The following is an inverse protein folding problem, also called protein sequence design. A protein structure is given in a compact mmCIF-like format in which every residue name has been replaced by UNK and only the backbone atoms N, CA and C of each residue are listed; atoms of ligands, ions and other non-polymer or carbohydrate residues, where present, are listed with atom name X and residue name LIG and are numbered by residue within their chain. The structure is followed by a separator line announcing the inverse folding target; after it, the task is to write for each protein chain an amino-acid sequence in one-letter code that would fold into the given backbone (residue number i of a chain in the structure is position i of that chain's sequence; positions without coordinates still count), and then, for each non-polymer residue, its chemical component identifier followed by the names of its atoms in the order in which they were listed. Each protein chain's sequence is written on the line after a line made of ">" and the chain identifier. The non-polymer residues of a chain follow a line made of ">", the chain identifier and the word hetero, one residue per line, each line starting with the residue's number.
data_IF_086497160422
#
_entry.id   IF_086497160422
#
_cell.length_a   1.000
_cell.length_b   1.000
_cell.length_c   1.000
_cell.angle_alpha   90.00
_cell.angle_beta   90.00
_cell.angle_gamma   90.00
#
_symmetry.space_group_name_H-M   'P 1'
#
loop_
_entity.id
_entity.type
_entity.pdbx_description
1 polymer ?
#
# COMPACT_ATOMS: atom_id res chain seq x y z
N UNK A 1 -33.02 16.67 -32.37
CA UNK A 1 -32.88 16.73 -30.98
C UNK A 1 -31.50 15.90 -30.75
N UNK A 2 -30.17 16.65 -31.24
CA UNK A 2 -29.33 15.74 -31.37
C UNK A 2 -28.23 16.53 -30.00
N UNK A 3 -28.02 17.46 -29.59
CA UNK A 3 -27.66 18.01 -28.33
C UNK A 3 -27.68 17.46 -27.41
N UNK A 4 -28.86 17.11 -26.77
CA UNK A 4 -28.33 16.58 -25.40
C UNK A 4 -28.18 15.10 -25.64
N UNK A 5 -27.96 14.66 -26.42
CA UNK A 5 -27.79 13.21 -26.20
C UNK A 5 -26.28 13.13 -26.41
N UNK A 6 -25.15 14.09 -27.18
CA UNK A 6 -24.13 14.29 -27.64
C UNK A 6 -23.57 14.78 -26.26
N UNK A 7 -24.21 15.58 -25.69
CA UNK A 7 -23.16 16.30 -24.00
C UNK A 7 -23.56 15.17 -22.97
N UNK A 8 -24.64 14.42 -23.20
CA UNK A 8 -24.92 13.25 -22.27
C UNK A 8 -23.76 12.20 -22.17
N UNK A 9 -23.28 11.89 -23.55
CA UNK A 9 -22.15 10.94 -23.87
C UNK A 9 -20.96 11.41 -23.65
N UNK A 10 -20.77 12.92 -23.66
CA UNK A 10 -19.27 13.04 -23.24
C UNK A 10 -19.10 13.42 -21.90
N UNK A 11 -20.45 13.41 -20.89
CA UNK A 11 -20.20 13.21 -19.34
C UNK A 11 -19.75 11.67 -18.95
N UNK A 12 -20.33 10.96 -19.88
CA UNK A 12 -20.71 9.67 -19.19
C UNK A 12 -18.67 9.14 -19.76
N UNK A 13 -18.10 9.36 -20.50
CA UNK A 13 -17.05 9.48 -20.93
C UNK A 13 -15.85 10.22 -19.89
N UNK A 14 -16.44 11.39 -18.96
CA UNK A 14 -15.83 11.84 -18.25
C UNK A 14 -16.20 11.56 -17.06
N UNK A 15 -16.95 10.86 -16.47
CA UNK A 15 -17.45 10.38 -15.40
C UNK A 15 -17.58 8.63 -14.92
N UNK A 16 -16.58 8.16 -16.20
CA UNK A 16 -16.44 6.47 -16.16
C UNK A 16 -15.59 6.36 -14.28
N UNK A 17 -15.53 6.23 -13.44
CA UNK A 17 -14.98 6.14 -12.63
C UNK A 17 -13.45 4.92 -12.87
N UNK A 18 -12.60 5.84 -13.06
CA UNK A 18 -11.28 5.07 -13.01
C UNK A 18 -11.17 4.24 -12.46
N UNK A 19 -11.02 3.28 -12.22
CA UNK A 19 -10.50 2.44 -10.69
C UNK A 19 -8.86 2.78 -10.94
N UNK A 20 -8.22 3.37 -9.73
CA UNK A 20 -6.74 3.33 -9.82
C UNK A 20 -5.73 1.80 -10.27
N UNK A 21 -5.49 1.83 -11.15
CA UNK A 21 -4.06 1.45 -11.56
C UNK A 21 -3.11 1.18 -10.36
N UNK A 22 -2.41 0.25 -9.91
CA UNK A 22 -1.43 -0.07 -9.34
C UNK A 22 -0.77 1.07 -9.14
N UNK A 23 -0.19 1.63 -8.13
CA UNK A 23 0.53 2.94 -7.91
C UNK A 23 0.84 3.16 -6.68
N UNK A 24 2.40 4.12 -6.58
CA UNK A 24 2.58 4.73 -4.87
C UNK A 24 1.63 5.52 -4.42
N UNK A 25 1.43 5.43 -3.46
CA UNK A 25 0.25 6.33 -2.56
C UNK A 25 0.54 6.84 -1.04
N UNK A 26 0.15 8.19 -0.62
CA UNK A 26 0.67 8.48 0.87
C UNK A 26 -0.28 7.20 1.90
N UNK A 27 0.46 7.14 2.69
CA UNK A 27 0.76 6.80 4.01
C UNK A 27 1.22 6.63 4.74
N UNK A 28 0.45 6.64 6.37
CA UNK A 28 0.64 6.80 7.57
C UNK A 28 0.88 5.99 8.43
N UNK A 29 1.95 5.84 8.22
CA UNK A 29 2.82 4.15 8.92
C UNK A 29 2.27 4.77 11.00
N UNK A 30 2.38 3.50 11.36
CA UNK A 30 2.21 3.74 12.76
C UNK A 30 3.02 3.11 13.63
N UNK A 31 4.29 3.37 14.17
CA UNK A 31 5.03 2.61 14.89
C UNK A 31 5.27 2.37 16.16
N UNK A 32 4.93 1.58 17.24
CA UNK A 32 4.90 1.65 18.36
C UNK A 32 6.01 0.12 18.89
N UNK A 33 7.10 0.49 19.86
CA UNK A 33 7.97 -0.47 20.07
C UNK A 33 7.46 -0.42 21.75
N UNK A 34 7.87 -1.90 22.55
CA UNK A 34 7.85 -2.10 23.57
C UNK A 34 8.65 -1.40 24.57
N UNK A 35 10.25 -0.79 24.32
CA UNK A 35 10.84 -0.47 24.74
C UNK A 35 10.75 1.17 24.86
N UNK A 36 9.63 2.04 23.98
CA UNK A 36 9.13 3.42 23.71
C UNK A 36 8.21 3.95 24.57
N UNK A 37 7.89 4.90 25.11
CA UNK A 37 7.17 5.76 25.62
C UNK A 37 5.92 6.29 25.03
N UNK A 38 6.66 5.69 23.64
CA UNK A 38 5.32 6.80 22.74
C UNK A 38 5.04 5.53 21.08
N UNK A 39 3.97 5.82 20.46
CA UNK A 39 4.02 5.53 19.09
C UNK A 39 4.16 6.41 17.94
N UNK A 40 4.95 6.54 17.09
CA UNK A 40 5.29 7.29 16.12
C UNK A 40 4.46 7.40 14.46
N UNK A 41 3.72 8.06 14.47
CA UNK A 41 3.37 8.23 12.95
C UNK A 41 4.04 9.01 12.15
N UNK A 42 4.63 8.33 11.05
CA UNK A 42 5.47 8.74 9.93
C UNK A 42 5.09 8.54 8.84
N UNK A 43 5.16 9.47 7.95
CA UNK A 43 4.47 9.60 6.45
C UNK A 43 5.04 9.01 5.83
N UNK A 44 5.03 7.84 4.86
CA UNK A 44 5.96 7.21 4.05
C UNK A 44 5.07 6.95 2.46
N UNK A 45 5.11 6.22 1.68
CA UNK A 45 4.61 6.03 0.36
C UNK A 45 4.36 4.39 0.37
N UNK A 46 3.39 3.85 0.07
CA UNK A 46 2.50 2.58 -0.28
C UNK A 46 2.41 2.23 -1.58
N UNK A 47 3.04 0.98 -2.32
CA UNK A 47 1.73 0.42 -3.37
C UNK A 47 0.24 0.11 -2.88
N UNK A 48 -0.52 0.70 -3.70
CA UNK A 48 -1.67 0.64 -3.91
C UNK A 48 -2.96 0.30 -4.76
N UNK A 49 -3.73 -0.13 -5.05
CA UNK A 49 -4.42 -0.15 -6.65
C UNK A 49 -4.71 -1.58 -6.98
N UNK A 50 -5.32 -1.69 -8.47
CA UNK A 50 -6.04 -2.86 -8.65
C UNK A 50 -4.74 -3.34 -9.73
N UNK A 51 -4.53 -4.09 -9.73
CA UNK A 51 -4.33 -5.44 -10.99
C UNK A 51 -5.00 -6.17 -11.92
N UNK A 52 -4.62 -6.21 -12.83
CA UNK A 52 -5.79 -6.99 -14.01
C UNK A 52 -5.29 -8.56 -13.61
N UNK A 53 -7.04 -9.48 -12.97
CA UNK A 53 -6.47 -10.59 -13.50
C UNK A 53 -7.74 -11.45 -13.90
N UNK A 54 -7.43 -12.76 -14.22
CA UNK A 54 -8.63 -13.73 -15.25
C UNK A 54 -8.45 -14.60 -14.38
N UNK A 55 -9.78 -15.60 -14.91
CA UNK A 55 -9.66 -16.98 -14.09
C UNK A 55 -10.10 -17.48 -15.23
N UNK A 56 -10.11 -18.85 -15.43
CA UNK A 56 -10.94 -19.94 -16.71
C UNK A 56 -11.95 -20.41 -16.28
N UNK A 57 -13.29 -19.90 -16.80
CA UNK A 57 -14.37 -20.71 -16.71
C UNK A 57 -14.56 -22.24 -16.75
N UNK A 58 -13.51 -22.55 -17.49
CA UNK A 58 -13.41 -24.44 -18.05
C UNK A 58 -12.29 -24.54 -17.16
N UNK A 59 -12.97 -25.85 -16.28
CA UNK A 59 -12.32 -26.46 -14.64
C UNK A 59 -11.55 -27.72 -15.68
N UNK A 60 -10.54 -28.10 -14.63
CA UNK A 60 -9.81 -29.46 -14.99
C UNK A 60 -9.02 -29.36 -16.32
N UNK A 61 -9.19 -28.77 -17.49
CA UNK A 61 -8.85 -28.92 -18.50
C UNK A 61 -7.51 -27.67 -19.08
N UNK A 62 -7.66 -26.88 -18.71
CA UNK A 62 -6.72 -25.81 -18.93
C UNK A 62 -5.47 -25.60 -17.74
N UNK A 63 -6.06 -26.09 -16.73
CA UNK A 63 -4.77 -25.81 -15.28
C UNK A 63 -4.36 -24.44 -14.80
N UNK A 64 -3.51 -24.52 -14.79
CA UNK A 64 -2.76 -23.39 -13.77
C UNK A 64 -2.21 -22.01 -15.01
N UNK A 65 -2.04 -22.57 -16.26
CA UNK A 65 -1.80 -21.87 -17.22
C UNK A 65 -2.47 -20.64 -17.81
N UNK A 66 -3.66 -21.08 -17.03
CA UNK A 66 -4.69 -19.97 -17.48
C UNK A 66 -5.39 -18.77 -16.61
N UNK A 67 -4.51 -19.11 -15.68
CA UNK A 67 -5.03 -18.33 -14.31
C UNK A 67 -3.97 -17.27 -14.11
N UNK A 68 -4.46 -15.75 -14.33
CA UNK A 68 -3.67 -14.73 -14.28
C UNK A 68 -4.20 -13.76 -12.91
N UNK A 69 -3.11 -14.51 -11.86
CA UNK A 69 -3.39 -13.24 -10.35
C UNK A 69 -1.88 -12.76 -9.97
N UNK A 70 -2.35 -11.18 -10.11
CA UNK A 70 -1.02 -10.33 -9.92
C UNK A 70 -2.03 -9.45 -8.63
N UNK A 71 -0.95 -9.45 -7.72
CA UNK A 71 -0.85 -8.42 -6.89
C UNK A 71 -0.10 -7.30 -6.98
N UNK A 72 -0.73 -5.71 -6.62
CA UNK A 72 0.06 -4.50 -6.40
C UNK A 72 0.83 -4.89 -5.45
N UNK A 73 2.62 -4.70 -6.06
CA UNK A 73 3.47 -5.24 -5.42
C UNK A 73 4.22 -3.91 -5.43
N UNK A 74 5.56 -3.99 -4.51
CA UNK A 74 7.33 -2.96 -4.65
C UNK A 74 7.37 -2.89 -6.20
N UNK A 75 7.87 -2.18 -6.89
CA UNK A 75 9.40 -2.20 -7.51
C UNK A 75 9.93 -1.53 -7.33
N UNK A 76 10.39 0.13 -7.08
CA UNK A 76 11.48 -0.01 -6.45
C UNK A 76 11.35 0.61 -4.62
N UNK A 77 12.00 0.69 -4.00
CA UNK A 77 12.00 0.98 -2.92
C UNK A 77 13.22 1.97 -1.98
N UNK A 78 13.02 2.25 -1.06
CA UNK A 78 13.94 3.16 -0.78
C UNK A 78 13.89 3.19 0.94
N UNK A 79 14.88 3.31 1.42
CA UNK A 79 14.42 3.08 2.89
C UNK A 79 15.20 4.15 3.66
N UNK A 80 13.81 4.42 4.25
CA UNK A 80 14.32 5.68 5.18
C UNK A 80 14.08 5.47 6.93
N UNK A 81 15.04 6.44 7.65
CA UNK A 81 14.93 6.15 9.13
C UNK A 81 14.46 6.93 9.92
N UNK A 82 13.81 7.20 10.92
CA UNK A 82 12.69 7.61 11.80
C UNK A 82 13.41 7.30 13.29
N UNK A 83 13.58 8.31 14.05
CA UNK A 83 13.93 8.60 15.10
C UNK A 83 12.85 8.41 16.41
N UNK A 84 13.00 7.55 17.04
CA UNK A 84 11.69 6.58 17.98
C UNK A 84 11.79 7.79 19.09
N UNK A 85 11.11 8.72 19.95
CA UNK A 85 11.21 9.46 21.15
C UNK A 85 10.75 8.56 22.35
N UNK A 86 11.53 8.79 23.65
CA UNK A 86 11.20 7.87 24.62
C UNK A 86 11.60 6.81 24.39
N UNK A 87 12.75 5.89 23.57
CA UNK A 87 13.08 5.07 23.66
C UNK A 87 14.73 4.82 24.15
N UNK A 88 15.18 3.71 24.72
CA UNK A 88 16.33 3.55 24.79
C UNK A 88 17.57 4.17 23.72
N UNK A 89 19.22 4.57 23.99
CA UNK A 89 19.75 5.09 23.09
C UNK A 89 20.51 4.13 21.69
N UNK A 90 20.11 2.74 21.99
CA UNK A 90 20.60 1.67 21.29
C UNK A 90 19.13 1.15 20.72
N UNK A 91 17.92 1.50 20.70
CA UNK A 91 16.45 1.19 20.34
C UNK A 91 16.28 2.27 19.40
N UNK A 92 16.16 3.35 19.19
CA UNK A 92 15.68 4.77 19.35
C UNK A 92 15.61 5.02 17.66
N UNK A 93 16.13 4.02 16.52
CA UNK A 93 15.59 3.98 15.27
C UNK A 93 14.99 2.80 15.03
N UNK A 94 14.40 3.40 13.79
CA UNK A 94 13.51 2.07 13.24
C UNK A 94 13.62 2.69 11.59
N UNK A 95 13.77 1.40 10.38
CA UNK A 95 13.95 1.77 9.16
C UNK A 95 12.43 1.37 8.81
N UNK A 96 12.07 2.29 7.62
CA UNK A 96 10.94 1.87 6.88
C UNK A 96 11.30 2.10 5.57
N UNK A 97 10.33 1.18 4.68
CA UNK A 97 10.04 1.31 3.17
C UNK A 97 9.22 2.77 2.78
N UNK A 98 9.90 2.81 1.68
CA UNK A 98 9.07 4.22 0.82
C UNK A 98 9.09 3.85 -0.39
N UNK A 99 7.97 3.53 -1.20
CA UNK A 99 7.29 3.00 -2.46
C UNK A 99 7.72 4.27 -3.32
N UNK A 100 8.82 4.09 -4.37
CA UNK A 100 9.04 4.72 -5.13
C UNK A 100 8.52 4.67 -6.58
N UNK A 101 8.51 3.60 -6.55
CA UNK A 101 7.36 2.59 -7.68
C UNK A 101 6.98 1.00 -7.44
N UNK A 102 5.55 1.23 -8.40
CA UNK A 102 4.69 -0.17 -7.72
C UNK A 102 4.71 -0.78 -9.34
N UNK A 103 4.07 -2.06 -9.26
CA UNK A 103 4.12 -2.75 -10.36
C UNK A 103 3.17 -3.87 -9.97
N UNK A 104 2.52 -4.39 -11.43
CA UNK A 104 1.36 -5.68 -10.90
C UNK A 104 2.12 -6.71 -11.32
N UNK A 105 2.73 -7.57 -10.43
CA UNK A 105 3.24 -8.72 -10.30
C UNK A 105 2.71 -9.90 -9.49
N UNK A 106 3.53 -11.37 -9.19
CA UNK A 106 3.41 -12.19 -7.95
C UNK A 106 3.95 -11.54 -6.61
N UNK A 107 2.93 -11.90 -5.80
CA UNK A 107 3.62 -11.60 -4.10
C UNK A 107 4.79 -12.36 -3.98
N UNK A 108 5.78 -11.25 -3.20
CA UNK A 108 7.06 -11.73 -2.99
C UNK A 108 7.14 -12.42 -1.44
N UNK A 109 6.89 -13.84 -1.71
CA UNK A 109 7.25 -14.81 -0.45
C UNK A 109 8.21 -14.27 0.60
N UNK A 110 9.18 -13.69 -0.03
CA UNK A 110 10.29 -13.47 0.40
C UNK A 110 10.80 -12.53 1.60
N UNK A 111 9.98 -11.97 1.23
CA UNK A 111 9.80 -10.09 1.97
C UNK A 111 8.80 -9.64 2.03
N UNK A 112 7.13 -10.20 1.72
CA UNK A 112 5.99 -9.52 1.80
C UNK A 112 5.25 -10.86 2.52
N UNK A 113 4.11 -10.69 3.26
CA UNK A 113 3.27 -11.51 3.61
C UNK A 113 1.96 -11.29 2.48
N UNK A 114 1.81 -12.90 1.82
CA UNK A 114 0.40 -12.83 0.91
C UNK A 114 -0.45 -13.32 1.33
N UNK A 115 -1.37 -12.06 1.75
CA UNK A 115 -2.50 -12.56 2.32
C UNK A 115 -3.75 -11.14 1.67
N UNK A 116 -4.94 -12.19 1.15
CA UNK A 116 -6.41 -11.25 1.23
C UNK A 116 -6.55 -10.30 1.29
N UNK A 117 -6.11 -10.30 2.88
CA UNK A 117 -6.58 -9.21 3.42
C UNK A 117 -5.32 -8.69 4.49
N UNK A 118 -4.84 -8.10 5.19
CA UNK A 118 -3.80 -7.71 5.89
C UNK A 118 -4.64 -7.69 7.53
N UNK A 119 -3.92 -8.18 8.54
CA UNK A 119 -4.78 -8.25 9.55
C UNK A 119 -5.00 -6.90 10.14
N UNK A 120 -6.35 -5.84 10.62
CA UNK A 120 -6.58 -4.77 10.89
C UNK A 120 -5.80 -4.62 12.17
N UNK A 121 -4.89 -5.23 12.85
CA UNK A 121 -4.62 -5.32 14.30
C UNK A 121 -3.55 -4.31 14.19
N UNK A 122 -2.61 -4.44 13.33
CA UNK A 122 -1.55 -3.30 13.48
C UNK A 122 -1.17 -1.92 13.09
N UNK A 123 -2.85 -1.59 12.97
CA UNK A 123 -3.14 0.00 12.75
C UNK A 123 -3.31 0.83 13.92
N UNK A 124 -3.30 -0.03 15.46
CA UNK A 124 -4.26 0.40 16.68
C UNK A 124 -3.06 0.37 17.24
N UNK A 125 -2.34 2.26 17.57
CA UNK A 125 -1.59 2.08 18.95
C UNK A 125 -2.22 1.74 19.97
N UNK A 126 -1.64 1.78 21.21
CA UNK A 126 -1.97 1.81 22.55
C UNK A 126 -1.39 2.52 23.54
N UNK A 127 0.05 3.56 22.92
CA UNK A 127 0.30 4.35 23.72
C UNK A 127 0.34 5.66 22.97
N UNK A 128 0.21 6.95 24.02
CA UNK A 128 0.28 8.44 22.95
C UNK A 128 1.32 8.51 21.71
N UNK A 129 0.31 8.88 20.45
CA UNK A 129 0.90 9.19 19.28
C UNK A 129 1.85 10.53 18.97
N UNK A 130 2.74 10.41 18.62
CA UNK A 130 3.45 11.66 17.92
C UNK A 130 4.15 10.89 17.13
N UNK A 131 3.81 12.40 16.39
CA UNK A 131 4.43 12.91 14.47
C UNK A 131 6.10 13.09 14.64
N UNK A 132 6.63 12.22 13.80
CA UNK A 132 7.98 12.17 13.45
C UNK A 132 8.28 13.69 13.13
N UNK A 133 7.65 14.31 12.16
CA UNK A 133 8.07 15.80 11.94
C UNK A 133 8.41 16.93 13.26
N UNK A 134 8.20 16.27 14.24
CA UNK A 134 8.53 16.87 15.66
C UNK A 134 10.27 16.08 15.93
N UNK A 135 10.74 15.39 15.45
CA UNK A 135 12.04 15.00 15.42
C UNK A 135 12.86 14.71 14.11
N UNK A 136 12.79 15.67 13.35
CA UNK A 136 13.93 15.58 12.05
C UNK A 136 15.36 15.16 12.49
N UNK A 137 16.22 14.38 12.43
CA UNK A 137 17.59 14.38 12.88
C UNK A 137 18.61 14.95 12.21
#
# INVERSE_FOLDING_TARGET
>A
METPMFTCWLLFLLCSPAVPTCFPTDFTLYVERPECDFCVAVNTTICRGYCYSRDSNVRDILGPRFLIQRGCTYDKVEYRTARLPGCPIDSNLFTYPVALSCHCGSCKTDSDECAHRASRDEAKCTKPVTSSYLYPG
#
